data_IF_849114959790
#
_entry.id   IF_849114959790
#
_cell.length_a   1.000
_cell.length_b   1.000
_cell.length_c   1.000
_cell.angle_alpha   90.00
_cell.angle_beta   90.00
_cell.angle_gamma   90.00
#
_symmetry.space_group_name_H-M   'P 1'
#
loop_
_entity.id
_entity.type
_entity.pdbx_description
1 polymer ?
#
# COMPACT_ATOMS: atom_id res chain seq x y z
N UNK A 1 4.87 5.98 -16.39
CA UNK A 1 4.11 6.47 -15.00
C UNK A 1 4.08 5.14 -13.77
N UNK A 2 4.65 5.07 -13.54
CA UNK A 2 4.63 3.44 -12.37
C UNK A 2 3.55 3.66 -11.22
N UNK A 3 2.96 2.47 -10.40
CA UNK A 3 2.02 2.35 -9.46
C UNK A 3 2.52 3.43 -8.55
N UNK A 4 4.16 3.15 -7.72
CA UNK A 4 4.52 4.12 -6.60
C UNK A 4 3.99 5.56 -6.77
N UNK A 5 4.71 6.16 -7.88
CA UNK A 5 4.27 7.59 -8.65
C UNK A 5 3.01 7.82 -8.37
N UNK A 6 1.80 7.10 -9.05
CA UNK A 6 0.59 7.42 -8.99
C UNK A 6 -0.19 7.19 -7.64
N UNK A 7 0.13 6.51 -6.65
CA UNK A 7 -0.09 6.62 -5.19
C UNK A 7 0.74 8.02 -4.58
N UNK A 8 1.49 8.05 -4.96
CA UNK A 8 2.60 9.44 -4.48
C UNK A 8 1.51 10.86 -4.72
N UNK A 9 1.23 10.33 -6.02
CA UNK A 9 0.52 11.89 -6.39
C UNK A 9 -0.79 11.75 -6.20
N UNK A 10 -1.20 10.86 -5.62
CA UNK A 10 -2.59 10.65 -5.00
C UNK A 10 -2.92 10.74 -3.61
N UNK A 11 -1.22 10.45 -2.83
CA UNK A 11 -1.23 11.45 -1.50
C UNK A 11 -1.26 12.52 -1.06
N UNK A 12 -0.46 13.36 -2.47
CA UNK A 12 -0.77 14.83 -2.27
C UNK A 12 -1.47 14.98 -2.79
N UNK A 13 -2.16 14.75 -3.54
CA UNK A 13 -3.73 15.43 -3.60
C UNK A 13 -4.81 15.36 -2.77
N UNK A 14 -4.14 14.37 -1.72
CA UNK A 14 -5.20 14.23 -0.25
C UNK A 14 -4.61 15.29 0.75
N UNK A 15 -3.19 15.58 0.65
CA UNK A 15 -2.43 16.44 1.43
C UNK A 15 -2.89 18.12 1.39
N UNK A 16 -3.39 18.12 0.04
CA UNK A 16 -4.09 19.12 -0.38
C UNK A 16 -4.88 19.33 -0.46
N UNK A 17 -6.20 19.01 -0.47
CA UNK A 17 -7.71 18.67 -0.25
C UNK A 17 -7.67 18.85 1.58
N UNK A 18 -6.51 17.91 2.60
CA UNK A 18 -6.67 18.44 3.66
C UNK A 18 -6.23 19.63 4.54
N UNK A 19 -5.50 20.59 3.57
CA UNK A 19 -4.70 21.68 3.47
C UNK A 19 -5.99 22.77 3.01
N UNK A 20 -6.80 22.34 2.31
CA UNK A 20 -7.86 23.38 1.53
C UNK A 20 -8.55 23.44 2.66
N UNK A 21 -9.19 21.92 2.93
CA UNK A 21 -10.13 22.02 4.29
C UNK A 21 -9.88 22.48 5.58
N UNK A 22 -8.66 22.30 6.07
CA UNK A 22 -8.14 22.89 7.12
C UNK A 22 -8.29 24.64 6.97
N UNK A 23 -8.17 25.36 6.20
CA UNK A 23 -7.67 27.14 5.72
C UNK A 23 -9.46 27.03 5.94
N UNK A 24 -10.44 26.80 5.26
CA UNK A 24 -11.71 26.76 5.48
C UNK A 24 -12.24 26.57 6.91
N UNK A 25 -11.47 25.72 7.56
CA UNK A 25 -11.85 25.59 8.82
C UNK A 25 -11.98 26.58 9.53
N UNK A 26 -10.50 26.93 9.81
CA UNK A 26 -9.26 28.26 10.12
C UNK A 26 -10.48 29.45 9.92
N UNK A 27 -10.95 29.66 8.53
CA UNK A 27 -11.43 31.02 7.88
C UNK A 27 -13.07 31.01 8.72
N UNK A 28 -13.60 29.67 8.93
CA UNK A 28 -14.91 29.90 9.35
C UNK A 28 -14.98 30.11 11.15
N UNK A 29 -14.23 29.64 11.78
CA UNK A 29 -14.13 29.81 13.65
C UNK A 29 -13.57 31.42 13.42
N UNK A 30 -12.20 31.42 12.55
CA UNK A 30 -12.24 32.93 12.80
C UNK A 30 -13.68 34.09 12.14
N UNK A 31 -14.07 33.73 11.55
CA UNK A 31 -15.11 34.57 11.38
C UNK A 31 -16.48 34.68 12.58
N UNK A 32 -16.22 33.22 13.00
CA UNK A 32 -17.40 33.44 14.37
C UNK A 32 -16.77 33.88 15.79
N UNK A 33 -15.06 33.87 15.46
CA UNK A 33 -14.61 34.91 16.46
C UNK A 33 -15.10 36.03 15.90
N UNK A 34 -14.92 36.92 15.29
CA UNK A 34 -15.04 38.38 14.75
C UNK A 34 -16.62 38.87 14.88
N UNK A 35 -17.43 37.76 15.01
CA UNK A 35 -18.91 38.03 15.45
C UNK A 35 -18.68 37.94 16.93
N UNK A 36 -18.47 37.07 17.63
CA UNK A 36 -18.29 36.80 19.19
C UNK A 36 -17.88 37.98 19.35
N UNK A 37 -16.48 38.38 19.37
CA UNK A 37 -15.40 39.73 19.95
C UNK A 37 -16.98 40.88 20.10
N UNK A 38 -17.43 41.40 18.97
CA UNK A 38 -18.37 42.97 19.12
C UNK A 38 -19.52 42.13 20.77
N UNK A 39 -19.32 41.19 20.94
CA UNK A 39 -20.82 40.80 22.19
C UNK A 39 -20.17 40.47 23.52
N UNK A 40 -21.00 41.58 24.64
CA UNK A 40 -19.85 41.02 25.45
C UNK A 40 -20.11 40.25 26.43
N UNK A 41 -18.78 39.19 26.88
CA UNK A 41 -18.84 38.40 27.35
C UNK A 41 -20.01 37.88 28.71
N UNK A 42 -21.17 36.95 28.51
CA UNK A 42 -21.56 36.56 29.24
C UNK A 42 -22.82 37.28 29.08
N UNK A 43 -23.23 38.45 28.17
CA UNK A 43 -24.61 39.13 28.24
C UNK A 43 -25.49 38.18 27.96
N UNK A 44 -26.82 38.11 28.34
CA UNK A 44 -27.95 37.56 27.91
C UNK A 44 -28.81 38.45 26.75
N UNK A 45 -29.36 37.65 26.23
CA UNK A 45 -30.43 37.95 24.65
C UNK A 45 -31.14 38.80 25.45
N UNK A 46 -31.86 40.25 25.36
CA UNK A 46 -32.53 40.23 25.77
C UNK A 46 -34.03 40.45 25.01
N UNK A 47 -34.88 39.77 25.81
CA UNK A 47 -36.12 39.52 25.21
C UNK A 47 -37.23 40.70 25.57
N UNK A 48 -37.69 40.93 24.14
CA UNK A 48 -38.22 42.62 23.98
C UNK A 48 -37.52 43.51 23.68
N UNK A 49 -36.40 43.76 23.69
CA UNK A 49 -35.55 44.49 23.65
C UNK A 49 -35.44 44.59 22.17
N UNK A 50 -35.09 46.29 21.17
CA UNK A 50 -35.10 46.42 20.07
C UNK A 50 -33.84 45.40 19.36
N UNK A 51 -32.79 45.48 20.29
CA UNK A 51 -31.51 44.69 19.50
C UNK A 51 -31.83 43.35 19.79
N UNK A 52 -32.77 42.42 20.18
CA UNK A 52 -33.05 40.98 20.38
C UNK A 52 -32.63 40.05 19.08
N UNK A 53 -33.80 40.69 17.82
CA UNK A 53 -33.40 40.62 16.79
C UNK A 53 -31.86 40.28 15.97
N UNK A 54 -31.36 41.50 16.52
CA UNK A 54 -29.71 41.13 15.95
C UNK A 54 -29.10 40.29 16.76
N UNK A 55 -29.31 40.05 18.22
CA UNK A 55 -28.48 39.30 19.07
C UNK A 55 -28.68 37.93 18.75
N UNK A 56 -30.09 37.57 18.28
CA UNK A 56 -30.42 36.42 17.61
C UNK A 56 -29.98 35.62 16.65
N UNK A 57 -29.65 36.80 15.26
CA UNK A 57 -29.18 36.46 14.69
C UNK A 57 -27.96 36.10 14.34
N UNK A 58 -26.97 36.73 15.26
CA UNK A 58 -25.96 36.81 15.70
C UNK A 58 -25.09 35.63 16.27
N UNK A 59 -25.74 35.18 17.19
CA UNK A 59 -26.00 33.43 17.84
C UNK A 59 -26.32 32.65 16.71
N UNK A 60 -27.02 32.83 16.07
CA UNK A 60 -27.60 31.99 14.88
C UNK A 60 -26.28 31.90 14.15
N UNK A 61 -25.68 32.97 13.13
CA UNK A 61 -24.55 32.91 12.28
C UNK A 61 -23.14 32.30 13.15
N UNK A 62 -22.77 32.78 14.43
CA UNK A 62 -22.14 32.24 14.87
C UNK A 62 -21.62 30.88 15.47
N UNK A 63 -23.33 30.02 15.66
CA UNK A 63 -23.23 28.84 15.86
C UNK A 63 -22.68 27.97 14.21
N UNK A 64 -23.75 28.84 13.26
CA UNK A 64 -23.05 27.69 11.45
C UNK A 64 -22.50 28.35 11.22
N UNK A 65 -21.64 29.48 11.87
CA UNK A 65 -19.89 28.77 11.44
C UNK A 65 -19.12 28.02 12.24
N UNK A 66 -19.38 28.44 13.22
CA UNK A 66 -18.43 26.94 14.21
C UNK A 66 -18.86 25.57 13.43
N UNK A 67 -19.82 25.39 13.70
CA UNK A 67 -20.29 23.85 12.87
C UNK A 67 -19.98 23.89 11.81
N UNK A 68 -20.01 24.80 10.36
CA UNK A 68 -19.06 24.64 9.32
C UNK A 68 -17.68 24.50 9.21
N UNK A 69 -17.48 25.13 10.18
CA UNK A 69 -15.62 25.18 10.69
C UNK A 69 -15.48 23.29 11.43
N UNK A 70 -15.96 22.85 11.72
CA UNK A 70 -16.01 21.07 12.56
C UNK A 70 -16.24 20.39 11.13
N UNK A 71 -17.24 20.61 10.53
CA UNK A 71 -17.58 20.20 9.65
C UNK A 71 -16.06 20.07 8.07
N UNK A 72 -15.26 20.96 8.18
CA UNK A 72 -14.58 21.51 7.44
C UNK A 72 -13.46 20.68 7.97
N UNK A 73 -12.73 20.58 8.88
CA UNK A 73 -11.83 20.21 10.34
C UNK A 73 -11.65 18.73 9.97
N UNK A 74 -13.02 18.01 10.05
CA UNK A 74 -13.62 16.91 9.82
C UNK A 74 -13.08 16.06 8.81
N UNK A 75 -13.40 16.84 7.59
CA UNK A 75 -13.29 16.90 6.11
C UNK A 75 -11.73 16.94 6.10
N UNK A 76 -10.84 17.60 6.77
CA UNK A 76 -9.42 17.69 6.67
C UNK A 76 -8.55 16.62 7.26
N UNK A 77 -8.91 15.96 8.56
CA UNK A 77 -8.72 14.82 9.28
C UNK A 77 -8.99 13.62 8.26
N UNK A 78 -9.86 13.47 7.72
CA UNK A 78 -10.04 12.29 6.75
C UNK A 78 -9.30 11.85 5.06
N UNK A 79 -8.81 13.67 5.23
CA UNK A 79 -7.96 13.34 4.11
C UNK A 79 -6.51 12.85 4.39
N UNK A 80 -6.40 13.77 5.56
CA UNK A 80 -4.74 13.24 6.29
C UNK A 80 -4.70 11.94 6.43
N UNK A 81 -5.65 11.06 7.34
CA UNK A 81 -5.85 9.77 7.30
C UNK A 81 -5.82 8.67 6.10
N UNK A 82 -6.33 9.34 4.90
CA UNK A 82 -6.16 8.53 3.68
C UNK A 82 -4.60 8.82 2.93
N UNK A 83 -4.29 10.05 3.02
CA UNK A 83 -2.96 10.21 2.72
C UNK A 83 -1.66 9.20 3.52
N UNK A 84 -1.82 9.25 4.97
CA UNK A 84 -0.66 8.47 5.88
C UNK A 84 -1.34 7.03 5.44
N UNK A 85 -2.53 6.16 5.08
CA UNK A 85 -2.64 5.08 4.86
C UNK A 85 -1.83 4.91 3.57
N UNK A 86 -2.11 5.43 2.78
CA UNK A 86 -1.20 5.85 1.48
C UNK A 86 0.48 5.92 1.59
N UNK A 87 0.53 6.66 1.91
CA UNK A 87 2.25 6.99 2.47
C UNK A 87 2.33 5.59 3.60
N UNK A 88 1.96 4.94 4.29
CA UNK A 88 1.85 3.84 4.77
C UNK A 88 2.46 2.52 3.78
N UNK A 89 1.79 2.67 2.76
CA UNK A 89 1.19 1.30 2.23
C UNK A 89 2.64 1.58 0.81
N UNK A 90 3.20 2.91 0.84
CA UNK A 90 4.38 2.96 0.06
C UNK A 90 4.91 2.80 0.63
N UNK A 91 5.50 3.17 2.16
CA UNK A 91 6.96 2.44 2.43
C UNK A 91 6.51 1.28 2.47
N UNK A 92 5.84 0.35 3.13
CA UNK A 92 6.05 -0.94 3.45
C UNK A 92 5.88 -1.85 1.74
N UNK A 93 5.55 -1.47 1.01
CA UNK A 93 5.35 -2.46 -0.52
C UNK A 93 6.54 -2.09 -1.67
N UNK A 94 7.29 -3.34 -2.13
CA UNK A 94 7.28 -2.99 -3.56
C UNK A 94 6.60 -3.38 -4.41
N UNK A 95 6.97 -2.34 -5.36
CA UNK A 95 6.09 -2.78 -6.15
C UNK A 95 6.98 -3.45 -7.60
N UNK A 96 6.32 -4.15 -8.53
CA UNK A 96 7.06 -4.62 -9.36
C UNK A 96 7.26 -4.02 -10.93
N UNK A 97 6.94 -2.77 -10.71
CA UNK A 97 7.46 -1.72 -11.70
C UNK A 97 7.85 -0.46 -11.49
N UNK A 98 8.33 -0.79 -9.89
CA UNK A 98 9.83 -0.07 -9.86
C UNK A 98 11.22 -0.22 -10.24
N UNK A 99 11.72 0.79 -10.50
CA UNK A 99 12.98 0.46 -10.91
C UNK A 99 13.65 -0.08 -10.05
N UNK A 100 14.24 -0.06 -8.40
CA UNK A 100 14.54 -0.65 -7.52
C UNK A 100 14.12 -2.13 -7.06
N UNK A 101 12.91 -2.79 -7.56
CA UNK A 101 12.13 -3.24 -7.45
C UNK A 101 12.90 -4.98 -7.11
N UNK A 102 13.62 -5.19 -7.95
CA UNK A 102 14.63 -6.56 -7.27
C UNK A 102 15.29 -6.48 -6.69
N UNK A 103 16.59 -5.28 -6.28
CA UNK A 103 17.29 -5.06 -5.29
C UNK A 103 16.44 -5.21 -3.89
N UNK A 104 15.58 -4.37 -3.66
CA UNK A 104 14.91 -4.10 -2.42
C UNK A 104 14.01 -5.54 -2.44
N UNK A 105 13.91 -6.70 -3.19
CA UNK A 105 12.95 -8.12 -2.75
C UNK A 105 14.60 -9.03 -2.39
N UNK A 106 15.67 -8.27 -2.96
CA UNK A 106 17.14 -9.35 -2.53
C UNK A 106 17.51 -8.69 -0.64
N UNK A 107 17.53 -7.55 -0.87
CA UNK A 107 17.42 -6.89 0.41
C UNK A 107 17.31 -7.72 1.74
N UNK A 108 15.66 -8.12 1.39
CA UNK A 108 14.70 -8.47 2.21
C UNK A 108 14.46 -10.24 2.29
N UNK A 109 14.96 -10.62 1.20
CA UNK A 109 15.34 -12.38 1.00
C UNK A 109 16.78 -12.43 2.26
N UNK A 110 17.83 -11.35 1.94
CA UNK A 110 18.50 -11.99 2.68
C UNK A 110 18.12 -11.36 4.37
N UNK A 111 17.63 -10.43 4.28
CA UNK A 111 17.91 -9.90 5.87
C UNK A 111 16.58 -11.17 6.56
N UNK A 112 15.66 -11.76 5.60
CA UNK A 112 14.53 -12.98 6.06
C UNK A 112 15.32 -14.12 6.17
N UNK A 113 16.30 -14.61 5.29
CA UNK A 113 17.71 -15.56 5.51
C UNK A 113 18.00 -15.30 7.17
N UNK A 114 18.93 -14.47 7.04
CA UNK A 114 19.57 -14.06 8.41
C UNK A 114 18.04 -14.58 10.01
N UNK A 115 17.13 -13.95 9.37
CA UNK A 115 16.66 -14.19 10.54
C UNK A 115 15.92 -16.11 10.75
N UNK A 116 16.08 -16.27 9.84
CA UNK A 116 15.25 -17.67 9.46
C UNK A 116 16.36 -18.57 9.74
N UNK A 117 17.92 -18.21 9.71
CA UNK A 117 19.09 -19.11 10.35
C UNK A 117 19.02 -18.66 11.64
N UNK A 118 18.88 -17.76 12.81
CA UNK A 118 19.07 -17.46 13.76
C UNK A 118 17.74 -18.35 14.15
N UNK A 119 16.63 -18.21 13.83
CA UNK A 119 15.28 -19.00 14.44
C UNK A 119 16.04 -20.44 14.32
N UNK A 120 16.24 -20.98 13.21
CA UNK A 120 16.69 -22.38 13.43
C UNK A 120 17.77 -22.77 13.87
N UNK A 121 18.84 -22.18 14.39
CA UNK A 121 19.95 -22.23 15.14
C UNK A 121 19.42 -22.31 16.73
N UNK A 122 17.85 -21.43 17.08
CA UNK A 122 17.42 -21.78 18.18
C UNK A 122 17.04 -23.25 18.46
N UNK A 123 16.06 -23.55 16.82
CA UNK A 123 15.73 -24.34 17.27
C UNK A 123 16.37 -25.66 17.45
N UNK A 124 17.33 -25.66 17.02
CA UNK A 124 18.51 -27.17 17.00
C UNK A 124 19.34 -27.07 18.03
N UNK A 125 19.69 -25.74 18.66
CA UNK A 125 19.79 -25.92 21.00
C UNK A 125 19.03 -25.97 21.34
N UNK A 126 17.40 -26.01 21.10
CA UNK A 126 16.50 -26.15 22.09
C UNK A 126 16.36 -27.69 22.08
N UNK A 127 16.34 -28.49 20.67
CA UNK A 127 16.46 -30.22 20.76
C UNK A 127 17.81 -30.76 21.65
N UNK A 128 19.00 -29.91 21.16
CA UNK A 128 19.90 -30.58 21.78
C UNK A 128 20.11 -30.29 23.19
N UNK A 129 19.64 -29.57 23.76
CA UNK A 129 18.93 -29.18 25.11
C UNK A 129 17.85 -29.69 26.21
N UNK A 130 17.05 -30.87 25.00
CA UNK A 130 15.74 -31.26 25.32
C UNK A 130 15.12 -30.41 26.65
N UNK A 131 15.04 -29.41 25.68
CA UNK A 131 13.87 -28.10 26.39
C UNK A 131 15.13 -27.85 27.76
N UNK A 132 15.75 -28.19 28.46
CA UNK A 132 16.44 -27.70 29.34
C UNK A 132 16.72 -26.25 29.31
N UNK A 133 16.49 -24.67 29.89
CA UNK A 133 16.92 -23.25 29.71
C UNK A 133 18.28 -22.74 29.81
N UNK A 134 18.44 -23.82 30.88
CA UNK A 134 20.53 -23.69 31.19
C UNK A 134 21.11 -24.25 30.05
N UNK A 135 20.90 -25.50 29.69
CA UNK A 135 21.37 -25.43 28.55
C UNK A 135 21.21 -24.53 27.22
N UNK A 136 20.03 -24.59 26.93
CA UNK A 136 19.96 -23.47 25.82
C UNK A 136 20.34 -22.36 26.28
N UNK A 137 20.32 -21.60 26.99
CA UNK A 137 20.78 -20.37 27.47
C UNK A 137 22.79 -20.40 27.16
N UNK A 138 23.42 -21.41 27.85
CA UNK A 138 25.38 -21.85 27.30
C UNK A 138 25.29 -21.64 26.09
N UNK A 139 24.02 -21.64 25.22
CA UNK A 139 24.37 -21.87 23.43
C UNK A 139 24.78 -20.45 23.11
N UNK A 140 24.36 -19.09 23.71
CA UNK A 140 24.53 -17.93 23.86
C UNK A 140 23.82 -17.18 22.47
N UNK A 141 22.44 -17.89 22.31
CA UNK A 141 21.36 -17.62 20.95
C UNK A 141 20.15 -16.72 21.46
N UNK A 142 20.30 -17.14 23.10
CA UNK A 142 18.69 -16.34 23.54
C UNK A 142 19.78 -15.95 25.20
N UNK A 143 19.10 -15.50 25.88
CA UNK A 143 19.41 -14.82 27.47
C UNK A 143 18.73 -16.25 28.18
N UNK A 144 19.17 -16.42 29.44
CA UNK A 144 18.89 -17.27 30.17
C UNK A 144 16.80 -17.13 30.79
N UNK A 145 16.74 -15.27 30.87
CA UNK A 145 15.47 -14.71 31.35
C UNK A 145 14.84 -15.64 29.40
N UNK A 146 14.71 -15.40 28.46
CA UNK A 146 13.89 -15.85 26.93
C UNK A 146 14.24 -17.04 27.11
N UNK A 147 15.42 -17.86 27.28
CA UNK A 147 15.53 -19.65 27.49
C UNK A 147 13.79 -20.14 28.66
N UNK A 148 13.83 -19.41 29.75
CA UNK A 148 13.10 -19.96 30.50
C UNK A 148 11.65 -19.08 29.88
N UNK A 149 11.05 -17.98 29.31
CA UNK A 149 10.09 -17.56 28.47
C UNK A 149 9.76 -18.87 27.91
N UNK A 150 10.67 -19.29 26.78
CA UNK A 150 10.40 -20.63 25.96
C UNK A 150 9.97 -21.60 26.40
N UNK A 151 11.01 -22.31 27.60
CA UNK A 151 10.11 -23.59 27.93
C UNK A 151 9.25 -23.31 28.64
N UNK A 152 8.59 -22.41 29.22
CA UNK A 152 7.37 -21.86 30.25
C UNK A 152 6.13 -22.16 28.71
N UNK A 153 6.63 -21.40 28.06
CA UNK A 153 5.31 -21.64 26.96
C UNK A 153 5.15 -22.54 26.10
N UNK A 154 6.29 -23.56 25.91
CA UNK A 154 6.49 -25.05 25.43
C UNK A 154 5.46 -25.68 26.53
N UNK A 155 5.72 -26.17 27.47
CA UNK A 155 5.03 -26.52 28.84
C UNK A 155 3.21 -25.77 28.63
N UNK A 156 3.43 -24.52 28.91
CA UNK A 156 1.70 -24.68 28.46
C UNK A 156 1.28 -24.54 26.92
N UNK A 157 1.85 -24.80 26.09
CA UNK A 157 1.59 -25.06 25.09
C UNK A 157 2.27 -26.68 24.00
N UNK A 158 1.46 -27.80 25.00
CA UNK A 158 2.59 -28.83 24.60
C UNK A 158 1.81 -29.39 22.72
N UNK A 159 1.19 -28.70 22.54
CA UNK A 159 0.62 -29.29 20.72
C UNK A 159 1.90 -28.20 19.47
N UNK A 160 2.92 -27.40 20.62
CA UNK A 160 3.77 -26.78 19.56
C UNK A 160 5.02 -27.30 19.64
N UNK A 161 5.62 -27.78 18.42
CA UNK A 161 6.83 -28.71 18.39
C UNK A 161 8.37 -27.87 18.42
N UNK A 162 8.16 -26.68 18.61
CA UNK A 162 9.43 -26.00 18.18
C UNK A 162 9.00 -24.47 19.05
N UNK A 163 9.88 -23.88 20.11
CA UNK A 163 9.73 -22.72 20.50
C UNK A 163 9.61 -21.26 19.44
N UNK A 164 10.24 -21.49 18.36
CA UNK A 164 10.45 -20.26 17.34
C UNK A 164 9.61 -21.60 15.86
N UNK A 165 8.55 -20.72 15.54
CA UNK A 165 8.29 -20.50 14.22
C UNK A 165 9.06 -20.14 12.96
N UNK A 166 9.10 -21.18 12.17
CA UNK A 166 9.86 -20.65 11.01
C UNK A 166 9.23 -20.59 9.77
N UNK A 167 7.83 -21.30 9.88
CA UNK A 167 7.40 -21.49 8.38
C UNK A 167 6.90 -20.05 7.44
N UNK A 168 6.52 -19.13 8.39
CA UNK A 168 6.08 -17.75 7.86
C UNK A 168 7.61 -16.97 7.25
N UNK A 169 8.58 -17.20 7.66
CA UNK A 169 10.00 -16.68 7.08
C UNK A 169 10.44 -17.25 6.15
N UNK A 170 10.18 -19.03 6.02
CA UNK A 170 10.82 -19.81 4.72
C UNK A 170 9.48 -19.13 3.39
N UNK A 171 8.24 -19.24 3.82
CA UNK A 171 7.06 -19.55 2.77
C UNK A 171 7.52 -17.37 2.36
N UNK A 172 8.47 -16.44 2.95
CA UNK A 172 8.50 -15.26 2.49
C UNK A 172 9.29 -14.95 1.61
N UNK A 173 10.16 -16.22 1.73
CA UNK A 173 11.96 -16.12 1.32
C UNK A 173 11.51 -16.74 -0.18
N UNK A 174 10.82 -18.16 0.01
CA UNK A 174 10.29 -18.22 -1.29
C UNK A 174 9.23 -17.62 -2.12
N UNK A 175 8.48 -16.78 -1.50
CA UNK A 175 7.45 -16.01 -2.65
C UNK A 175 8.10 -14.94 -3.01
N UNK A 176 9.21 -14.03 -2.56
CA UNK A 176 9.96 -13.11 -2.89
C UNK A 176 11.24 -13.78 -3.38
N UNK A 177 11.35 -14.87 -3.87
CA UNK A 177 12.34 -15.33 -4.70
C UNK A 177 11.68 -15.58 -6.37
N UNK A 178 10.29 -16.23 -5.92
CA UNK A 178 9.21 -16.45 -7.01
C UNK A 178 9.04 -15.00 -7.99
N UNK A 179 8.78 -14.08 -7.05
CA UNK A 179 8.43 -12.69 -7.21
C UNK A 179 9.68 -12.39 -8.01
N UNK A 180 10.68 -12.12 -7.57
CA UNK A 180 12.27 -11.62 -8.57
C UNK A 180 12.05 -12.26 -9.93
N UNK A 181 11.66 -13.69 -9.75
CA UNK A 181 12.19 -14.17 -11.35
C UNK A 181 10.54 -13.72 -12.10
N UNK A 182 9.36 -13.40 -11.69
CA UNK A 182 8.01 -13.01 -12.31
C UNK A 182 8.59 -11.57 -12.83
N UNK A 183 9.40 -10.54 -12.01
CA UNK A 183 10.03 -9.34 -12.68
C UNK A 183 10.73 -9.54 -13.74
N UNK A 184 11.83 -10.24 -13.61
CA UNK A 184 12.57 -10.81 -14.57
C UNK A 184 12.32 -11.23 -16.09
N UNK A 185 11.01 -12.18 -15.57
CA UNK A 185 10.40 -12.90 -17.13
C UNK A 185 9.92 -11.94 -18.16
N UNK A 186 8.81 -11.06 -17.04
CA UNK A 186 8.48 -9.67 -17.23
C UNK A 186 9.36 -8.86 -18.28
N UNK A 187 10.41 -8.41 -17.79
CA UNK A 187 11.41 -7.35 -17.89
C UNK A 187 12.16 -7.96 -19.64
N UNK A 188 12.31 -9.64 -19.85
CA UNK A 188 12.75 -9.91 -20.78
C UNK A 188 11.27 -9.92 -21.50
N UNK A 189 10.40 -10.06 -21.78
CA UNK A 189 9.20 -10.19 -22.50
C UNK A 189 9.09 -8.75 -23.15
N UNK A 190 9.14 -8.05 -22.39
CA UNK A 190 9.50 -6.55 -22.84
C UNK A 190 10.56 -6.10 -23.73
N UNK A 191 11.88 -6.70 -23.63
CA UNK A 191 13.22 -6.16 -24.22
C UNK A 191 12.85 -7.16 -25.32
N UNK A 192 12.55 -8.32 -25.25
CA UNK A 192 12.00 -8.75 -26.81
C UNK A 192 10.97 -8.22 -27.56
N UNK A 193 9.85 -7.67 -27.28
CA UNK A 193 8.56 -6.92 -27.52
C UNK A 193 9.79 -5.52 -28.67
N UNK A 194 10.57 -4.95 -27.89
CA UNK A 194 11.48 -3.55 -28.57
C UNK A 194 12.08 -4.69 -29.26
N UNK A 195 13.13 -5.10 -29.81
CA UNK A 195 13.51 -5.68 -30.53
C UNK A 195 12.37 -6.15 -31.52
N UNK A 196 11.68 -6.47 -31.72
CA UNK A 196 10.32 -6.79 -32.22
C UNK A 196 9.54 -5.96 -33.29
N UNK A 197 9.97 -4.56 -33.00
CA UNK A 197 9.53 -3.13 -33.34
C UNK A 197 8.10 -2.58 -32.62
N UNK A 198 8.30 -3.61 -31.18
CA UNK A 198 7.32 -3.13 -29.82
C UNK A 198 6.69 -3.90 -29.71
N UNK A 199 6.15 -5.06 -30.87
CA UNK A 199 5.60 -6.22 -30.09
C UNK A 199 6.20 -7.52 -30.47
N UNK A 200 5.98 -8.04 -29.48
CA UNK A 200 6.31 -9.96 -29.36
C UNK A 200 4.88 -10.61 -29.23
N UNK A 201 5.00 -11.46 -30.43
CA UNK A 201 3.77 -11.89 -30.12
C UNK A 201 4.61 -13.78 -29.89
N UNK A 202 4.22 -14.39 -28.88
CA UNK A 202 4.40 -16.03 -28.43
C UNK A 202 3.17 -16.90 -28.98
N UNK A 203 3.61 -17.68 -29.51
CA UNK A 203 2.63 -18.75 -30.16
C UNK A 203 2.61 -19.93 -28.94
N UNK A 204 1.40 -20.39 -28.44
CA UNK A 204 1.23 -21.40 -28.00
C UNK A 204 -0.06 -22.44 -27.99
N UNK A 205 0.14 -22.99 -29.07
CA UNK A 205 -0.82 -24.11 -29.91
C UNK A 205 -1.86 -23.03 -30.20
N UNK A 206 -2.80 -23.20 -29.90
CA UNK A 206 -4.63 -22.44 -30.11
C UNK A 206 -4.74 -20.95 -29.59
N UNK A 207 -3.47 -20.90 -28.60
CA UNK A 207 -3.63 -19.57 -27.73
C UNK A 207 -2.07 -18.59 -28.25
N UNK A 208 -2.33 -17.94 -27.76
CA UNK A 208 -1.08 -16.54 -28.14
C UNK A 208 -0.56 -15.61 -27.13
N UNK A 209 0.79 -15.40 -26.42
CA UNK A 209 0.77 -14.22 -25.50
C UNK A 209 1.08 -12.93 -26.55
N UNK A 210 0.65 -11.77 -26.44
CA UNK A 210 0.99 -10.40 -26.76
C UNK A 210 1.55 -9.58 -25.76
N UNK A 211 3.17 -9.49 -25.99
CA UNK A 211 3.62 -8.55 -25.26
C UNK A 211 3.82 -7.23 -25.82
N UNK A 212 3.67 -5.99 -25.06
CA UNK A 212 3.98 -4.83 -26.01
C UNK A 212 4.86 -4.02 -25.31
N UNK A 213 6.04 -3.64 -25.70
CA UNK A 213 7.24 -2.79 -25.21
C UNK A 213 6.90 -2.02 -24.49
N UNK A 214 5.90 -1.14 -24.93
CA UNK A 214 5.25 0.09 -24.48
C UNK A 214 3.39 -0.06 -24.66
N UNK A 215 3.34 0.90 -23.55
CA UNK A 215 1.88 1.09 -23.59
C UNK A 215 0.98 1.12 -25.45
N UNK A 216 0.33 0.24 -25.69
CA UNK A 216 -0.77 0.43 -26.96
C UNK A 216 -1.89 1.59 -26.86
N UNK A 217 -2.09 2.05 -28.05
CA UNK A 217 -2.71 2.99 -28.05
C UNK A 217 -4.13 2.10 -27.63
N UNK A 218 -5.11 3.41 -26.86
CA UNK A 218 -6.87 2.66 -26.20
C UNK A 218 -7.08 1.81 -27.26
N UNK A 219 -7.12 2.37 -28.53
CA UNK A 219 -8.15 1.86 -29.31
C UNK A 219 -7.52 -0.11 -29.24
N UNK A 220 -6.57 -0.43 -29.56
CA UNK A 220 -5.37 -1.59 -29.61
C UNK A 220 -6.11 -2.34 -28.39
N UNK A 221 -6.29 -1.94 -27.13
CA UNK A 221 -6.70 -2.51 -26.05
C UNK A 221 -7.97 -2.47 -25.98
N UNK A 222 -8.95 -1.82 -26.63
CA UNK A 222 -10.49 -1.89 -26.53
C UNK A 222 -10.60 -3.26 -27.32
N UNK A 223 -10.01 -3.32 -28.91
CA UNK A 223 -10.39 -4.44 -29.84
C UNK A 223 -9.29 -5.54 -29.45
N UNK A 224 -8.34 -5.58 -28.59
CA UNK A 224 -7.92 -6.74 -27.71
C UNK A 224 -9.07 -7.30 -26.41
N UNK A 225 -9.78 -6.87 -26.04
CA UNK A 225 -10.85 -7.07 -25.15
C UNK A 225 -12.01 -7.12 -25.86
N UNK A 226 -12.49 -7.06 -26.51
CA UNK A 226 -13.40 -7.09 -27.55
C UNK A 226 -13.27 -8.52 -28.26
N UNK A 227 -11.66 -8.66 -28.70
CA UNK A 227 -11.74 -10.42 -29.08
C UNK A 227 -11.62 -11.13 -28.14
N UNK A 228 -11.68 -10.89 -26.74
CA UNK A 228 -11.58 -12.42 -25.67
C UNK A 228 -10.13 -12.24 -24.86
N UNK A 229 -9.30 -11.28 -24.97
CA UNK A 229 -7.99 -11.65 -24.46
C UNK A 229 -7.86 -10.54 -23.15
N UNK A 230 -7.28 -11.31 -22.64
CA UNK A 230 -7.26 -10.75 -20.85
C UNK A 230 -5.56 -10.39 -20.63
N UNK A 231 -5.42 -9.32 -19.96
CA UNK A 231 -4.32 -8.74 -19.26
C UNK A 231 -3.95 -9.31 -18.14
N UNK A 232 -2.39 -9.78 -17.89
CA UNK A 232 -2.04 -10.85 -17.18
C UNK A 232 -0.59 -10.69 -17.37
N UNK A 233 0.25 -10.59 -15.93
CA UNK A 233 1.84 -10.47 -15.71
C UNK A 233 2.31 -9.63 -17.12
N UNK A 234 1.92 -8.80 -17.40
CA UNK A 234 2.56 -8.03 -18.33
C UNK A 234 2.27 -8.02 -19.83
N UNK A 235 1.59 -9.14 -20.17
CA UNK A 235 1.05 -9.53 -21.70
C UNK A 235 -0.40 -9.67 -21.41
N UNK A 236 -1.12 -9.30 -22.68
CA UNK A 236 -2.03 -9.96 -23.27
C UNK A 236 -2.18 -11.77 -23.34
N UNK A 237 -3.11 -12.07 -23.01
CA UNK A 237 -3.39 -13.71 -23.26
C UNK A 237 -4.77 -13.77 -24.52
N UNK A 238 -5.00 -14.59 -25.44
CA UNK A 238 -6.41 -15.44 -26.09
C UNK A 238 -6.03 -16.13 -27.44
N UNK A 239 -6.97 -16.82 -27.60
CA UNK A 239 -7.03 -17.54 -28.75
C UNK A 239 -6.78 -16.96 -29.99
N UNK A 240 -5.55 -17.93 -30.42
CA UNK A 240 -4.33 -17.31 -32.00
C UNK A 240 -5.77 -16.64 -32.92
N UNK A 241 -7.03 -17.54 -33.03
CA UNK A 241 -7.95 -16.64 -34.11
C UNK A 241 -8.19 -15.53 -34.05
N UNK A 242 -8.14 -15.36 -32.35
CA UNK A 242 -9.07 -14.12 -32.56
C UNK A 242 -8.46 -12.75 -32.71
N UNK A 243 -7.04 -12.86 -32.75
CA UNK A 243 -6.20 -11.43 -32.91
C UNK A 243 -6.96 -10.28 -34.00
N UNK A 244 -6.88 -9.64 -33.08
CA UNK A 244 -7.42 -8.22 -34.03
C UNK A 244 -6.86 -7.84 -35.43
N UNK A 245 -7.30 -7.67 -36.54
CA UNK A 245 -6.12 -7.33 -38.01
C UNK A 245 -5.74 -6.05 -37.31
N UNK A 246 -6.07 -5.07 -37.00
CA UNK A 246 -5.65 -3.44 -36.54
C UNK A 246 -3.86 -4.32 -35.80
N UNK A 247 -4.40 -5.09 -35.05
CA UNK A 247 -2.36 -5.87 -34.19
C UNK A 247 -1.97 -6.08 -35.15
N UNK A 248 -2.13 -7.17 -36.56
CA UNK A 248 -1.18 -7.15 -37.41
C UNK A 248 -0.79 -6.25 -38.74
N UNK A 249 -1.45 -5.48 -38.74
CA UNK A 249 -0.98 -3.88 -39.43
C UNK A 249 0.20 -3.22 -38.89
N UNK A 250 -0.13 -3.06 -37.48
CA UNK A 250 0.93 -2.64 -36.49
C UNK A 250 2.26 -3.31 -36.43
N UNK A 251 2.18 -4.77 -36.51
CA UNK A 251 3.25 -5.54 -36.42
C UNK A 251 3.79 -5.69 -37.90
N UNK A 252 3.49 -5.14 -39.05
CA UNK A 252 4.56 -5.17 -40.14
C UNK A 252 4.65 -3.64 -40.80
N UNK A 253 4.64 -2.76 -39.72
CA UNK A 253 4.90 -1.28 -39.91
C UNK A 253 6.84 -1.68 -39.65
#
# INVERSE_FOLDING_TARGET
MTRRERLEAKAERRRDWAQSAKRRAEASFGAAGTLADQIPLGQPILVGHHSERRARRDAERIRDRMDRGCQEQRKAEHHIGRAHGLEVQLARSVFSDDEDAIERLEERIAKTEMEAERAQAINRAWRKAKGDPAQLAESGLVSRALAEAMAETMRQCPWLKSPVDTTNLRASIRRDRQRIEEIRQRQARAAQAEESGGVAIEESGSWVRITFSEKPEREVLEALRSAGFHWGRGSWSGPRESIPARLLEEVTR
#
